data_IF_987551795453
#
_entry.id   IF_987551795453
#
_cell.length_a   1.000
_cell.length_b   1.000
_cell.length_c   1.000
_cell.angle_alpha   90.00
_cell.angle_beta   90.00
_cell.angle_gamma   90.00
#
_symmetry.space_group_name_H-M   'P 1'
#
loop_
_entity.id
_entity.type
_entity.pdbx_description
1 polymer ?
#
# COMPACT_ATOMS: atom_id res chain seq x y z
N UNK A 1 -5.50 16.57 -20.85
CA UNK A 1 -6.41 15.60 -19.95
C UNK A 1 -5.45 14.44 -19.61
N UNK A 2 -5.53 13.93 -18.38
CA UNK A 2 -4.58 12.96 -18.25
C UNK A 2 -5.75 11.91 -18.32
N UNK A 3 -5.03 10.33 -18.03
CA UNK A 3 -5.50 8.95 -18.13
C UNK A 3 -6.68 8.75 -17.19
N UNK A 4 -6.34 9.05 -15.77
CA UNK A 4 -7.14 9.17 -14.80
C UNK A 4 -8.96 9.68 -14.92
N UNK A 5 -9.09 10.56 -15.83
CA UNK A 5 -10.36 11.13 -16.48
C UNK A 5 -11.44 9.67 -17.08
N UNK A 6 -10.50 8.55 -17.44
CA UNK A 6 -11.47 7.73 -17.89
C UNK A 6 -11.90 6.77 -17.18
N UNK A 7 -12.15 7.23 -15.79
CA UNK A 7 -12.87 6.34 -14.61
C UNK A 7 -12.33 4.80 -14.82
N UNK A 8 -10.95 4.52 -15.12
CA UNK A 8 -10.19 3.06 -14.67
C UNK A 8 -10.28 2.83 -12.82
N UNK A 9 -10.95 1.88 -12.71
CA UNK A 9 -11.18 1.32 -11.40
C UNK A 9 -10.99 -0.33 -11.60
N UNK A 10 -9.98 -1.32 -10.58
CA UNK A 10 -9.47 -2.03 -10.66
C UNK A 10 -10.46 -3.11 -10.76
N UNK A 11 -11.68 -2.67 -10.51
CA UNK A 11 -12.95 -3.89 -10.32
C UNK A 11 -13.77 -4.09 -11.65
N UNK A 12 -13.60 -3.17 -12.49
CA UNK A 12 -13.72 -3.46 -14.25
C UNK A 12 -12.66 -3.31 -15.22
N UNK A 13 -11.51 -2.85 -14.46
CA UNK A 13 -10.13 -2.49 -15.27
C UNK A 13 -8.70 -3.10 -15.34
N UNK A 14 -9.11 -3.89 -13.58
CA UNK A 14 -7.98 -4.48 -13.02
C UNK A 14 -7.84 -5.82 -14.23
N UNK A 15 -6.37 -6.67 -13.45
CA UNK A 15 -6.16 -8.21 -14.21
C UNK A 15 -7.07 -8.80 -13.35
N UNK A 16 -7.26 -10.19 -13.32
CA UNK A 16 -8.09 -11.46 -12.97
C UNK A 16 -7.96 -11.33 -11.11
N UNK A 17 -6.54 -10.64 -10.82
CA UNK A 17 -6.45 -11.16 -9.09
C UNK A 17 -6.78 -9.85 -9.02
N UNK A 18 -6.47 -8.75 -9.34
CA UNK A 18 -6.94 -7.24 -8.81
C UNK A 18 -8.55 -7.14 -8.64
N UNK A 19 -9.20 -7.75 -9.89
CA UNK A 19 -11.08 -7.54 -9.91
C UNK A 19 -11.10 -8.64 -8.83
N UNK A 20 -10.76 -9.90 -8.58
CA UNK A 20 -11.41 -10.93 -7.56
C UNK A 20 -10.57 -10.76 -6.28
N UNK A 21 -9.62 -9.98 -5.90
CA UNK A 21 -9.50 -9.69 -4.64
C UNK A 21 -9.41 -7.96 -3.87
N UNK A 22 -9.51 -7.12 -4.99
CA UNK A 22 -10.06 -5.46 -4.49
C UNK A 22 -10.70 -5.18 -4.09
N UNK A 23 -11.63 -5.74 -3.80
CA UNK A 23 -13.48 -5.92 -2.92
C UNK A 23 -12.43 -6.24 -1.31
N UNK A 24 -11.73 -7.34 -1.24
CA UNK A 24 -11.10 -7.62 0.05
C UNK A 24 -10.35 -6.49 1.30
N UNK A 25 -9.49 -5.24 0.42
CA UNK A 25 -8.70 -4.12 0.38
C UNK A 25 -9.16 -2.71 0.39
N UNK A 26 -10.65 -2.81 -0.57
CA UNK A 26 -10.54 -1.20 -0.66
C UNK A 26 -10.60 -0.67 0.27
N UNK A 27 -11.87 -1.16 0.98
CA UNK A 27 -12.20 -0.16 2.60
C UNK A 27 -10.82 -0.26 3.29
N UNK A 28 -9.61 -0.64 3.60
CA UNK A 28 -8.39 -0.38 4.50
C UNK A 28 -7.18 -0.04 3.85
N UNK A 29 -7.30 -0.43 2.54
CA UNK A 29 -5.93 0.22 1.83
C UNK A 29 -6.61 0.77 0.35
N UNK A 30 -7.06 2.08 0.24
CA UNK A 30 -7.67 2.52 -1.12
C UNK A 30 -6.70 3.20 -1.88
N UNK A 31 -5.47 4.10 -1.32
CA UNK A 31 -4.30 4.27 -1.89
C UNK A 31 -3.65 3.10 -3.16
N UNK A 32 -3.99 1.81 -3.19
CA UNK A 32 -3.31 1.01 -4.09
C UNK A 32 -4.37 1.99 -5.19
N UNK A 33 -5.23 1.57 -5.29
CA UNK A 33 -6.23 1.73 -6.30
C UNK A 33 -5.90 3.26 -7.46
N UNK A 34 -5.81 4.16 -6.35
CA UNK A 34 -5.56 5.46 -6.59
C UNK A 34 -3.94 5.61 -7.61
N UNK A 35 -3.18 4.84 -6.43
CA UNK A 35 -1.64 5.31 -6.67
C UNK A 35 -1.21 4.35 -8.39
N UNK A 36 -2.39 2.77 -8.73
CA UNK A 36 -2.32 1.73 -9.79
C UNK A 36 -2.93 2.83 -11.00
N UNK A 37 -4.33 3.39 -10.78
CA UNK A 37 -4.57 4.50 -11.72
C UNK A 37 -3.80 5.59 -12.03
N UNK A 38 -3.17 6.26 -11.41
CA UNK A 38 -2.09 7.68 -11.76
C UNK A 38 -1.24 7.13 -12.05
N UNK A 39 -0.57 5.59 -11.67
CA UNK A 39 1.22 5.23 -12.25
C UNK A 39 1.48 4.18 -12.83
N UNK A 40 0.59 3.19 -12.60
CA UNK A 40 0.37 1.95 -12.97
C UNK A 40 -0.25 1.92 -14.78
N UNK A 41 -1.89 2.31 -14.85
CA UNK A 41 -1.97 2.99 -16.22
C UNK A 41 -1.53 3.51 -17.12
N UNK A 42 -0.63 3.99 -17.15
CA UNK A 42 0.49 4.89 -18.32
C UNK A 42 1.83 4.17 -18.59
N UNK A 43 1.56 2.72 -17.52
CA UNK A 43 2.76 1.74 -17.79
C UNK A 43 2.27 0.90 -19.03
N UNK A 44 0.80 0.75 -19.34
CA UNK A 44 -0.06 -0.29 -19.83
C UNK A 44 -0.66 0.26 -21.09
N UNK A 45 -1.05 -1.01 -21.84
CA UNK A 45 -1.74 -0.66 -23.22
C UNK A 45 -3.29 -0.04 -23.12
N UNK A 46 -3.41 -0.15 -21.67
CA UNK A 46 -4.79 0.83 -21.66
C UNK A 46 -5.01 2.30 -21.90
N UNK A 47 -3.65 2.87 -22.45
CA UNK A 47 -3.62 4.12 -22.52
C UNK A 47 -3.15 4.18 -24.60
N UNK A 48 -2.72 3.06 -25.01
CA UNK A 48 -2.75 2.96 -26.24
C UNK A 48 -3.93 3.01 -27.32
N UNK A 49 -3.83 3.70 -27.96
CA UNK A 49 -5.55 3.99 -29.17
C UNK A 49 -5.60 2.77 -30.17
N UNK A 50 -4.96 1.96 -30.16
CA UNK A 50 -4.51 1.03 -30.95
C UNK A 50 -4.87 -0.19 -30.79
N UNK A 51 -5.09 -0.24 -29.18
CA UNK A 51 -5.15 -1.96 -28.39
C UNK A 51 -6.63 -1.57 -27.42
N UNK A 52 -7.64 -2.08 -28.25
CA UNK A 52 -9.02 -2.02 -27.70
C UNK A 52 -9.13 -2.76 -26.19
N UNK A 53 -10.10 -2.60 -25.62
CA UNK A 53 -9.98 -3.40 -24.19
C UNK A 53 -10.46 -4.77 -24.16
N UNK A 54 -10.81 -5.29 -25.23
CA UNK A 54 -10.89 -6.42 -25.78
C UNK A 54 -10.08 -7.73 -25.94
N UNK A 55 -8.76 -6.69 -26.18
CA UNK A 55 -7.79 -7.67 -26.23
C UNK A 55 -7.16 -8.03 -25.48
N UNK A 56 -6.04 -9.51 -25.53
CA UNK A 56 -5.34 -10.11 -23.92
C UNK A 56 -4.70 -9.05 -23.67
N UNK A 57 -3.81 -8.45 -24.70
CA UNK A 57 -2.79 -7.25 -24.16
C UNK A 57 -2.95 -6.12 -23.45
N UNK A 58 -4.31 -5.84 -23.32
CA UNK A 58 -4.81 -4.01 -22.98
C UNK A 58 -4.25 -4.28 -21.70
N UNK A 59 -4.38 -5.26 -21.07
CA UNK A 59 -3.88 -5.42 -19.71
C UNK A 59 -2.72 -5.25 -19.40
N UNK A 60 -1.64 -5.73 -20.05
CA UNK A 60 -0.34 -5.93 -20.26
C UNK A 60 0.61 -4.49 -20.25
N UNK A 61 2.05 -4.44 -19.89
CA UNK A 61 2.76 -3.19 -20.66
C UNK A 61 3.13 -2.84 -21.43
N UNK A 62 2.88 -1.72 -21.72
CA UNK A 62 3.65 -1.32 -22.91
C UNK A 62 4.66 -1.75 -23.85
N UNK A 63 4.95 -2.25 -24.66
CA UNK A 63 6.63 -2.51 -25.53
C UNK A 63 7.40 -1.69 -26.04
N UNK A 64 7.55 -0.62 -25.16
CA UNK A 64 7.96 1.01 -25.44
C UNK A 64 9.50 0.77 -24.58
N UNK A 65 10.16 0.57 -25.34
CA UNK A 65 11.98 0.36 -25.01
C UNK A 65 12.59 1.69 -24.87
N UNK A 66 11.79 2.91 -24.57
CA UNK A 66 11.91 4.39 -24.04
C UNK A 66 11.62 4.51 -22.65
N UNK A 67 10.53 3.65 -22.35
CA UNK A 67 9.42 3.24 -20.81
C UNK A 67 10.92 3.25 -19.77
N UNK A 68 11.12 3.45 -18.75
CA UNK A 68 12.22 3.44 -17.71
C UNK A 68 11.94 2.41 -17.54
N UNK A 69 12.92 1.55 -16.95
CA UNK A 69 12.86 0.20 -16.61
C UNK A 69 12.69 0.00 -15.08
N UNK A 70 13.48 1.07 -14.42
CA UNK A 70 12.72 1.71 -12.56
C UNK A 70 11.49 1.90 -13.09
N UNK A 71 10.38 2.42 -13.36
CA UNK A 71 9.26 2.59 -13.29
C UNK A 71 8.61 1.38 -13.73
N UNK A 72 8.90 0.14 -14.20
CA UNK A 72 8.21 -1.15 -14.01
C UNK A 72 8.87 -2.13 -13.02
N UNK A 73 10.27 -1.55 -12.55
CA UNK A 73 10.32 -2.51 -11.06
C UNK A 73 9.33 -2.22 -10.33
N UNK A 74 8.70 -0.38 -10.15
CA UNK A 74 8.18 -0.20 -9.32
C UNK A 74 6.80 -0.99 -9.18
N UNK A 75 6.48 -1.07 -10.90
CA UNK A 75 5.10 -1.66 -10.94
C UNK A 75 4.97 -2.96 -10.49
N UNK A 76 6.03 -3.70 -10.82
CA UNK A 76 5.99 -4.89 -10.61
C UNK A 76 6.07 -5.07 -8.56
N UNK A 77 6.91 -4.19 -7.79
CA UNK A 77 6.75 -4.55 -6.71
C UNK A 77 5.72 -4.10 -6.18
N UNK A 78 4.85 -2.66 -6.48
CA UNK A 78 3.17 -2.31 -6.32
C UNK A 78 2.57 -3.41 -6.14
N UNK A 79 2.35 -4.37 -7.42
CA UNK A 79 1.50 -4.97 -7.57
C UNK A 79 1.83 -6.40 -7.14
N UNK A 80 2.64 -6.88 -6.49
CA UNK A 80 3.45 -7.96 -5.79
C UNK A 80 2.98 -7.81 -4.16
N UNK A 81 3.17 -6.42 -4.17
CA UNK A 81 2.55 -6.19 -2.40
C UNK A 81 0.95 -6.55 -2.45
N UNK A 82 0.18 -5.78 -3.48
CA UNK A 82 -0.93 -6.08 -3.25
C UNK A 82 -1.28 -7.73 -3.25
N UNK A 83 -0.83 -8.37 -4.48
CA UNK A 83 -1.03 -9.70 -4.40
C UNK A 83 -1.03 -10.67 -3.35
N UNK A 84 0.13 -10.31 -2.75
CA UNK A 84 0.35 -11.33 -1.18
C UNK A 84 -0.57 -11.04 -0.20
N UNK A 85 -0.95 -9.52 0.05
CA UNK A 85 -1.54 -9.20 1.19
C UNK A 85 -2.89 -9.23 1.23
N UNK A 86 -3.60 -9.70 -0.39
CA UNK A 86 -4.86 -9.79 -0.55
C UNK A 86 -5.27 -11.37 -0.82
N UNK A 87 -4.06 -11.97 -0.62
CA UNK A 87 -4.15 -13.67 -0.36
C UNK A 87 -3.96 -13.96 1.16
N UNK A 88 -3.30 -12.92 1.54
CA UNK A 88 -3.41 -12.93 3.32
C UNK A 88 -4.42 -13.06 3.80
N UNK A 89 -5.03 -11.42 3.53
CA UNK A 89 -5.98 -11.04 3.72
C UNK A 89 -7.32 -12.39 3.33
N UNK A 90 -6.85 -13.03 2.66
CA UNK A 90 -7.98 -14.02 1.93
C UNK A 90 -7.95 -15.04 3.14
N UNK A 91 -6.88 -15.84 3.35
CA UNK A 91 -6.56 -16.81 4.46
C UNK A 91 -7.18 -16.42 5.49
N UNK A 92 -6.56 -15.08 6.17
CA UNK A 92 -7.17 -14.81 7.57
C UNK A 92 -8.40 -14.07 8.00
N UNK A 93 -8.83 -14.04 7.05
CA UNK A 93 -10.51 -13.58 7.21
C UNK A 93 -11.80 -14.66 7.22
N UNK A 94 -11.19 -16.17 6.00
CA UNK A 94 -11.99 -16.46 5.31
C UNK A 94 -12.10 -17.92 5.72
N UNK A 95 -10.89 -18.30 5.54
CA UNK A 95 -9.91 -19.92 5.91
C UNK A 95 -10.86 -20.56 7.21
N UNK A 96 -11.44 -21.05 6.98
CA UNK A 96 -12.14 -21.83 8.34
C UNK A 96 -11.12 -23.12 8.87
N UNK A 97 -9.68 -23.35 8.09
CA UNK A 97 -9.06 -23.70 8.87
C UNK A 97 -7.54 -22.76 8.89
N UNK A 98 -7.01 -22.96 9.67
CA UNK A 98 -5.96 -21.53 9.41
C UNK A 98 -4.83 -22.09 9.69
N UNK A 99 -3.68 -22.10 8.65
CA UNK A 99 -2.37 -22.77 8.38
C UNK A 99 -1.55 -21.62 8.43
N UNK A 100 -1.09 -21.22 9.81
CA UNK A 100 -0.61 -19.98 10.35
C UNK A 100 0.96 -19.73 9.02
N UNK A 101 1.80 -20.91 9.24
CA UNK A 101 2.78 -21.05 8.31
C UNK A 101 2.80 -19.83 6.50
N UNK A 102 1.41 -20.57 5.66
CA UNK A 102 0.95 -19.67 4.86
C UNK A 102 0.84 -18.20 5.02
N UNK A 103 -0.10 -18.30 6.32
CA UNK A 103 -0.27 -16.67 6.30
C UNK A 103 0.68 -16.08 6.83
N UNK A 104 1.97 -16.10 8.18
CA UNK A 104 2.48 -15.77 8.07
C UNK A 104 3.62 -15.10 6.73
N UNK A 105 3.55 -16.42 5.37
CA UNK A 105 4.43 -16.59 4.30
C UNK A 105 4.26 -15.62 3.70
N UNK A 106 2.59 -15.63 3.97
CA UNK A 106 2.41 -14.42 2.67
C UNK A 106 2.31 -13.23 3.18
N UNK A 107 1.98 -13.24 3.95
CA UNK A 107 2.59 -11.40 5.29
C UNK A 107 4.03 -11.12 4.71
N UNK A 108 4.69 -12.08 5.26
CA UNK A 108 6.33 -11.89 5.01
C UNK A 108 6.51 -11.81 3.43
N UNK A 109 6.20 -12.31 2.52
CA UNK A 109 6.18 -11.86 1.04
C UNK A 109 5.56 -10.82 0.62
N UNK A 110 4.30 -9.73 1.50
CA UNK A 110 3.83 -8.83 0.86
C UNK A 110 4.89 -7.73 1.62
N UNK A 111 5.22 -7.76 2.66
CA UNK A 111 6.52 -6.84 3.95
C UNK A 111 8.14 -6.86 2.77
N UNK A 112 8.44 -7.98 1.81
CA UNK A 112 9.27 -8.25 0.93
C UNK A 112 9.28 -7.31 0.07
N UNK A 113 8.22 -7.82 -0.88
CA UNK A 113 7.70 -6.62 -1.97
C UNK A 113 7.73 -5.14 -1.28
N UNK A 114 6.92 -4.58 -0.57
CA UNK A 114 6.61 -3.49 -0.14
C UNK A 114 8.09 -2.89 0.12
N UNK A 115 9.24 -3.83 1.24
CA UNK A 115 10.35 -3.10 0.99
C UNK A 115 11.62 -2.79 -0.21
N UNK A 116 11.19 -3.67 -1.31
CA UNK A 116 11.55 -3.54 -2.88
C UNK A 116 11.05 -2.26 -3.66
N UNK A 117 9.79 -2.30 -3.24
CA UNK A 117 8.67 -0.94 -4.18
C UNK A 117 9.88 0.28 -3.22
N UNK A 118 9.65 0.48 -1.66
CA UNK A 118 10.27 1.61 -1.22
C UNK A 118 12.02 1.61 -1.78
N UNK A 119 12.72 0.50 -1.79
CA UNK A 119 13.81 0.87 -2.42
C UNK A 119 14.05 1.30 -3.63
N UNK A 120 13.06 1.05 -4.67
CA UNK A 120 13.10 1.66 -6.29
C UNK A 120 12.82 2.76 -5.97
N UNK A 121 12.20 3.39 -5.04
CA UNK A 121 11.52 4.67 -5.10
C UNK A 121 13.06 5.51 -4.72
N UNK A 122 13.79 5.24 -2.93
CA UNK A 122 14.74 5.91 -3.10
C UNK A 122 15.98 5.93 -3.10
N UNK A 123 16.68 4.65 -4.36
CA UNK A 123 17.75 4.81 -5.01
C UNK A 123 17.91 5.02 -6.00
N UNK A 124 16.81 5.24 -7.06
CA UNK A 124 16.73 5.37 -8.38
C UNK A 124 14.98 6.24 -8.56
N UNK A 125 14.04 6.30 -8.39
CA UNK A 125 13.25 7.17 -9.01
C UNK A 125 13.02 8.54 -8.19
N UNK A 126 13.93 8.88 -6.87
CA UNK A 126 13.91 9.72 -6.65
C UNK A 126 14.14 11.24 -7.04
N UNK A 127 15.83 10.67 -7.35
CA UNK A 127 16.75 11.41 -7.99
C UNK A 127 15.92 11.67 -9.60
N UNK A 128 15.76 10.34 -10.29
CA UNK A 128 15.21 10.49 -11.76
C UNK A 128 14.11 11.16 -12.25
N UNK A 129 12.99 11.53 -11.09
CA UNK A 129 11.85 12.24 -11.01
C UNK A 129 11.69 13.58 -10.30
N UNK A 130 13.28 13.91 -9.82
CA UNK A 130 13.62 15.01 -9.39
C UNK A 130 12.81 15.75 -8.07
N UNK A 131 12.34 14.55 -7.21
CA UNK A 131 11.69 14.37 -6.17
C UNK A 131 12.32 14.89 -4.87
N UNK A 132 11.81 15.61 -3.97
CA UNK A 132 12.37 15.63 -2.51
C UNK A 132 12.54 14.20 -2.11
N UNK A 133 13.81 13.90 -1.56
CA UNK A 133 14.19 12.88 -0.42
C UNK A 133 13.13 12.69 0.66
N UNK A 134 12.38 13.95 1.04
CA UNK A 134 11.50 14.09 2.45
C UNK A 134 10.33 13.78 2.15
N UNK A 135 9.82 13.78 0.75
CA UNK A 135 8.55 13.35 0.38
C UNK A 135 8.02 12.25 -0.18
N UNK A 136 8.96 10.88 0.09
CA UNK A 136 9.42 10.25 -0.33
C UNK A 136 9.14 8.62 1.47
N UNK A 137 8.62 7.83 1.34
CA UNK A 137 8.40 6.71 2.49
C UNK A 137 10.21 6.65 3.33
N UNK A 138 10.33 6.51 4.44
CA UNK A 138 11.59 6.02 4.98
C UNK A 138 12.15 4.49 4.39
N UNK A 139 13.37 4.61 4.35
CA UNK A 139 14.19 3.55 3.81
C UNK A 139 14.12 2.37 4.50
N UNK A 140 13.99 2.48 5.64
CA UNK A 140 14.37 1.61 6.46
C UNK A 140 12.77 0.40 7.28
N UNK A 141 12.20 0.16 6.24
CA UNK A 141 10.74 -0.49 6.24
C UNK A 141 11.24 -1.93 7.03
N UNK A 142 12.42 -2.54 7.10
CA UNK A 142 12.56 -3.43 7.93
C UNK A 142 12.49 -3.63 9.55
N UNK A 143 12.92 -2.13 9.84
CA UNK A 143 12.76 -1.51 11.04
C UNK A 143 11.53 -1.20 11.62
N UNK A 144 10.42 -1.41 10.90
CA UNK A 144 9.39 -1.35 11.38
C UNK A 144 8.83 -2.03 12.32
N UNK A 145 7.90 -1.65 13.43
CA UNK A 145 7.71 -2.90 14.83
C UNK A 145 6.37 -4.26 14.32
N UNK A 146 5.66 -3.68 13.35
CA UNK A 146 4.56 -5.30 12.23
C UNK A 146 5.68 -5.72 11.71
N UNK A 147 6.42 -5.26 10.69
CA UNK A 147 7.67 -5.70 9.66
C UNK A 147 8.20 -6.71 10.66
N UNK A 148 8.56 -6.41 11.91
CA UNK A 148 9.90 -7.00 12.38
C UNK A 148 9.17 -8.65 13.12
N UNK A 149 7.69 -8.34 13.63
CA UNK A 149 6.97 -8.91 14.26
C UNK A 149 6.62 -9.93 13.16
N UNK A 150 6.07 -9.75 12.31
CA UNK A 150 5.45 -10.75 11.45
C UNK A 150 7.06 -11.64 10.65
N UNK A 151 8.25 -11.36 10.84
CA UNK A 151 9.85 -12.29 10.22
C UNK A 151 9.88 -12.79 11.29
N UNK A 152 9.47 -12.16 12.43
CA UNK A 152 10.23 -13.09 13.86
C UNK A 152 9.31 -14.41 13.74
N UNK A 153 7.84 -14.27 14.08
CA UNK A 153 7.09 -15.41 13.64
C UNK A 153 6.89 -16.25 12.11
N UNK A 154 7.00 -15.53 11.22
CA UNK A 154 7.35 -16.82 10.14
C UNK A 154 8.74 -17.42 10.07
N UNK A 155 10.02 -16.92 10.96
CA UNK A 155 10.83 -17.88 10.80
C UNK A 155 10.87 -18.66 12.01
N UNK A 156 10.13 -18.57 12.52
CA UNK A 156 9.78 -19.62 13.93
C UNK A 156 9.14 -20.59 13.32
N UNK A 157 7.98 -20.30 12.55
CA UNK A 157 7.24 -21.33 12.35
C UNK A 157 7.71 -22.06 10.79
N UNK A 158 8.49 -21.65 10.04
CA UNK A 158 9.31 -22.34 8.95
C UNK A 158 10.36 -22.75 9.49
N UNK A 159 11.19 -22.04 10.18
CA UNK A 159 12.33 -23.04 10.67
C UNK A 159 12.76 -23.89 11.57
N UNK A 160 11.73 -23.63 12.76
CA UNK A 160 11.36 -24.73 14.18
C UNK A 160 10.45 -25.37 13.43
N UNK A 161 11.23 -26.89 14.29
CA UNK A 161 10.22 -28.00 13.81
C UNK A 161 9.26 -27.97 14.64
N UNK A 162 8.01 -27.98 14.05
CA UNK A 162 6.61 -28.17 14.39
C UNK A 162 6.19 -27.24 16.26
N UNK A 163 6.15 -26.06 15.71
CA UNK A 163 5.67 -24.98 17.06
C UNK A 163 4.22 -25.84 18.05
N UNK A 164 4.47 -26.45 19.04
CA UNK A 164 3.10 -27.06 19.91
C UNK A 164 2.47 -26.15 20.29
N UNK A 165 0.90 -26.82 19.13
CA UNK A 165 0.04 -26.16 19.11
C UNK A 165 -0.72 -26.21 20.34
N UNK A 166 -1.62 -25.33 21.16
CA UNK A 166 -2.08 -26.09 22.01
C UNK A 166 -3.53 -26.57 22.22
N UNK A 167 -3.13 -28.55 21.28
CA UNK A 167 -4.39 -29.16 21.19
C UNK A 167 -5.84 -28.60 21.99
N UNK A 168 -5.47 -28.51 23.59
CA UNK A 168 -6.30 -28.47 24.81
C UNK A 168 -7.13 -27.00 24.68
N UNK A 169 -6.56 -26.37 23.58
CA UNK A 169 -7.58 -25.27 23.56
C UNK A 169 -8.63 -25.46 22.16
N UNK A 170 -9.69 -24.68 22.16
CA UNK A 170 -10.73 -25.11 21.14
C UNK A 170 -10.48 -23.73 19.81
N UNK A 171 -9.31 -23.31 20.01
CA UNK A 171 -9.14 -22.56 19.13
C UNK A 171 -6.96 -22.52 18.82
N UNK A 172 -6.90 -22.03 17.82
CA UNK A 172 -5.61 -22.17 17.12
C UNK A 172 -4.41 -21.38 17.47
N UNK A 173 -3.41 -21.70 18.82
CA UNK A 173 -2.98 -20.70 19.78
C UNK A 173 -1.61 -20.23 19.31
N UNK A 174 -0.92 -19.93 19.34
CA UNK A 174 0.37 -19.39 18.63
C UNK A 174 1.27 -18.81 20.15
N UNK A 175 3.00 -18.89 20.11
CA UNK A 175 3.28 -18.69 21.92
C UNK A 175 3.55 -16.98 21.55
N UNK A 176 3.24 -16.26 22.26
CA UNK A 176 3.50 -14.67 22.49
C UNK A 176 4.87 -14.87 21.55
N UNK A 177 4.78 -12.67 21.30
CA UNK A 177 6.40 -12.68 20.81
C UNK A 177 7.73 -12.79 21.74
N UNK A 178 7.57 -12.35 23.03
CA UNK A 178 8.16 -12.48 24.20
C UNK A 178 8.94 -13.91 24.46
N UNK A 179 7.71 -14.94 24.32
CA UNK A 179 8.87 -16.41 24.53
C UNK A 179 9.31 -16.91 23.38
N UNK A 180 9.24 -16.58 21.79
CA UNK A 180 8.98 -17.17 20.74
C UNK A 180 10.80 -17.71 20.16
N UNK A 181 11.61 -16.62 20.80
CA UNK A 181 13.28 -17.55 20.80
C UNK A 181 13.66 -18.40 21.69
N UNK A 182 12.74 -18.42 22.50
CA UNK A 182 13.20 -19.70 23.42
C UNK A 182 12.49 -20.50 23.12
N UNK A 183 11.47 -20.64 22.30
CA UNK A 183 10.65 -21.58 21.86
C UNK A 183 11.01 -22.80 20.38
N UNK A 184 11.27 -21.65 19.88
CA UNK A 184 12.53 -21.38 18.32
C UNK A 184 14.08 -22.65 18.86
N UNK A 185 14.75 -22.25 20.25
CA UNK A 185 15.52 -23.15 20.64
C UNK A 185 15.42 -24.52 21.46
N UNK A 186 14.19 -24.73 21.95
CA UNK A 186 13.63 -25.71 22.86
C UNK A 186 12.55 -26.08 22.41
N UNK A 187 11.97 -27.31 22.24
CA UNK A 187 10.49 -28.22 22.75
C UNK A 187 10.45 -28.67 24.23
N UNK A 188 11.63 -28.63 24.82
CA UNK A 188 10.86 -29.18 26.38
C UNK A 188 10.68 -27.46 26.71
N UNK A 189 11.23 -26.37 25.86
CA UNK A 189 10.66 -25.41 26.79
C UNK A 189 9.37 -24.81 26.18
N UNK A 190 8.68 -24.91 24.98
CA UNK A 190 7.84 -24.79 24.51
C UNK A 190 6.47 -26.02 24.93
N UNK A 191 7.00 -27.01 25.03
CA UNK A 191 5.88 -28.03 26.13
C UNK A 191 5.36 -27.74 27.38
N UNK A 192 6.16 -27.12 28.17
CA UNK A 192 6.41 -26.44 29.32
C UNK A 192 5.65 -25.19 29.66
N UNK A 193 5.38 -24.28 28.57
CA UNK A 193 4.58 -23.45 28.06
C UNK A 193 3.20 -23.49 28.70
N UNK A 194 2.74 -22.33 30.13
CA UNK A 194 1.56 -21.98 30.42
C UNK A 194 0.58 -21.42 29.31
N UNK A 195 -0.78 -21.31 29.54
CA UNK A 195 -1.80 -20.75 29.32
C UNK A 195 -1.43 -19.53 28.56
N UNK A 196 -1.13 -18.85 29.97
CA UNK A 196 -0.72 -17.20 29.45
C UNK A 196 0.33 -16.89 28.76
N UNK A 197 0.88 -17.93 28.39
CA UNK A 197 2.23 -17.93 27.14
C UNK A 197 1.20 -17.74 26.04
N UNK A 198 0.29 -18.04 25.11
CA UNK A 198 -0.03 -18.11 24.11
C UNK A 198 -0.91 -16.87 23.73
N UNK A 199 -0.94 -16.62 22.72
CA UNK A 199 -2.16 -15.90 22.26
C UNK A 199 -3.16 -16.45 21.17
N UNK A 200 -4.59 -16.08 20.83
CA UNK A 200 -5.08 -16.43 19.92
C UNK A 200 -4.41 -16.06 18.42
N UNK A 201 -4.25 -17.36 17.81
CA UNK A 201 -3.41 -16.94 16.61
C UNK A 201 -4.44 -16.46 15.12
N UNK A 202 -5.35 -15.81 15.00
CA UNK A 202 -5.99 -15.50 14.26
C UNK A 202 -6.01 -13.91 14.69
N UNK A 203 -6.07 -13.69 15.42
CA UNK A 203 -6.50 -12.34 16.42
C UNK A 203 -5.18 -11.74 16.37
N UNK A 204 -3.98 -12.45 16.40
CA UNK A 204 -2.60 -12.17 16.21
C UNK A 204 -2.14 -11.73 15.10
N UNK A 205 -2.41 -12.64 13.99
CA UNK A 205 -2.55 -12.28 12.44
C UNK A 205 -3.46 -11.15 11.67
N UNK A 206 -4.87 -10.91 12.48
CA UNK A 206 -5.44 -10.01 12.19
C UNK A 206 -4.78 -8.51 12.64
N UNK A 207 -4.18 -8.26 13.76
CA UNK A 207 -3.61 -7.07 14.25
C UNK A 207 -2.33 -7.05 13.24
N UNK A 208 -1.73 -8.19 12.68
CA UNK A 208 -0.72 -7.86 12.01
C UNK A 208 -0.51 -7.37 10.70
N UNK A 209 -1.85 -7.91 10.53
CA UNK A 209 -2.20 -7.43 9.08
C UNK A 209 -2.51 -6.53 9.01
N UNK A 210 -3.56 -5.62 9.86
CA UNK A 210 -4.16 -4.32 9.83
C UNK A 210 -2.75 -3.27 10.53
N UNK A 211 -1.98 -3.85 11.31
CA UNK A 211 -0.95 -2.93 11.47
C UNK A 211 -0.37 -2.53 10.34
N UNK A 212 0.24 -3.92 9.05
CA UNK A 212 0.90 -3.58 7.88
C UNK A 212 -0.28 -2.26 6.78
N UNK A 213 -1.82 -3.07 6.75
CA UNK A 213 -2.45 -1.83 6.42
C UNK A 213 -2.26 -0.12 5.78
N UNK A 214 -1.93 -0.52 7.63
CA UNK A 214 -1.59 1.28 8.46
C UNK A 214 -0.12 1.79 7.89
N UNK A 215 0.53 0.92 7.73
CA UNK A 215 1.59 0.93 7.42
C UNK A 215 1.96 1.72 5.74
N UNK A 216 1.35 1.00 4.77
CA UNK A 216 0.88 0.94 3.29
C UNK A 216 0.21 1.91 2.94
N UNK A 217 -0.48 1.94 3.58
CA UNK A 217 -1.52 3.23 3.41
C UNK A 217 -0.75 4.35 3.62
N UNK A 218 -0.35 4.97 4.92
CA UNK A 218 0.87 6.20 5.12
C UNK A 218 1.61 6.08 3.56
N UNK A 219 2.54 5.16 3.04
CA UNK A 219 3.68 5.84 2.73
C UNK A 219 2.87 5.83 1.23
N UNK A 220 2.47 5.03 0.59
CA UNK A 220 0.87 5.42 -0.54
C UNK A 220 0.71 6.66 -0.59
N UNK A 221 0.42 6.89 0.49
CA UNK A 221 -0.26 8.66 0.62
C UNK A 221 0.69 9.38 0.09
N UNK A 222 1.79 9.33 1.03
CA UNK A 222 3.36 10.54 0.97
C UNK A 222 3.37 10.10 -0.40
N UNK A 223 3.76 8.99 -1.19
CA UNK A 223 4.18 8.93 -2.02
C UNK A 223 3.06 9.45 -3.14
N UNK A 224 1.87 9.44 -3.40
CA UNK A 224 0.66 10.01 -4.17
C UNK A 224 0.95 11.60 -4.02
N UNK A 225 1.35 11.72 -3.03
CA UNK A 225 1.00 13.71 -2.81
C UNK A 225 2.38 13.81 -3.08
N UNK A 226 3.53 13.33 -3.25
CA UNK A 226 4.95 13.44 -3.68
C UNK A 226 4.68 13.84 -5.69
N UNK A 227 4.14 12.76 -5.99
CA UNK A 227 3.98 12.29 -7.39
C UNK A 227 3.10 13.20 -7.93
N UNK A 228 1.78 13.54 -7.59
CA UNK A 228 0.78 14.24 -8.27
C UNK A 228 1.01 15.90 -8.70
N UNK A 229 2.12 16.50 -8.59
CA UNK A 229 2.72 17.72 -9.29
C UNK A 229 3.91 17.15 -9.87
N UNK A 230 4.44 16.27 -9.52
CA UNK A 230 5.53 15.70 -10.35
C UNK A 230 5.21 15.42 -11.66
N UNK A 231 3.88 14.61 -11.81
CA UNK A 231 3.30 14.42 -13.01
C UNK A 231 3.46 15.20 -14.22
N UNK A 232 3.36 16.35 -13.99
CA UNK A 232 3.58 17.80 -14.95
C UNK A 232 4.87 17.99 -15.36
N UNK A 233 5.92 17.00 -14.88
CA UNK A 233 7.80 17.29 -15.04
C UNK A 233 7.62 16.52 -16.48
N UNK A 234 8.88 17.14 -16.96
CA UNK A 234 9.50 16.32 -18.34
C UNK A 234 9.68 15.32 -17.83
N UNK A 235 10.84 15.24 -16.46
CA UNK A 235 11.48 13.90 -16.16
C UNK A 235 10.24 12.27 -16.13
N UNK A 236 9.19 13.09 -15.53
CA UNK A 236 8.22 12.40 -15.44
C UNK A 236 7.68 11.58 -16.95
N UNK A 237 7.06 12.37 -17.62
CA UNK A 237 7.04 12.80 -18.77
C UNK A 237 7.62 11.43 -19.72
N UNK A 238 9.42 12.38 -19.68
CA UNK A 238 10.29 11.18 -19.82
C UNK A 238 10.24 9.64 -19.45
N UNK A 239 10.11 9.44 -18.62
CA UNK A 239 10.21 7.76 -17.65
C UNK A 239 8.80 7.45 -17.51
N UNK A 240 8.15 7.76 -18.35
CA UNK A 240 7.06 6.90 -19.29
C UNK A 240 7.13 6.92 -20.65
N UNK A 241 7.53 7.53 -21.28
CA UNK A 241 7.51 7.77 -22.44
C UNK A 241 6.09 8.66 -22.79
N UNK A 242 6.06 9.39 -22.54
CA UNK A 242 4.62 10.53 -22.94
C UNK A 242 4.34 11.68 -23.66
N UNK A 243 5.71 11.45 -24.61
CA UNK A 243 5.28 12.62 -25.24
C UNK A 243 5.16 12.77 -26.63
N UNK A 244 4.94 12.00 -27.25
CA UNK A 244 4.70 11.55 -28.53
C UNK A 244 3.31 11.33 -29.28
N UNK A 245 2.25 10.19 -28.39
CA UNK A 245 1.51 10.06 -29.29
C UNK A 245 0.48 9.69 -28.39
N UNK A 246 0.44 9.54 -26.69
CA UNK A 246 -0.50 9.12 -25.64
C UNK A 246 -1.20 10.24 -24.90
N UNK A 247 -1.20 11.92 -26.00
CA UNK A 247 -2.42 12.34 -25.79
C UNK A 247 -3.33 11.57 -26.24
N UNK A 248 -4.53 11.18 -25.53
CA UNK A 248 -5.82 11.15 -25.68
C UNK A 248 -6.28 11.68 -26.78
N UNK A 249 -7.40 10.65 -27.65
CA UNK A 249 -7.72 11.06 -29.19
C UNK A 249 -8.81 11.87 -29.02
N UNK A 250 -8.41 13.17 -29.37
CA UNK A 250 -9.73 14.37 -29.11
C UNK A 250 -9.43 15.29 -28.73
N UNK A 251 -7.84 15.56 -27.85
CA UNK A 251 -8.00 16.80 -27.66
C UNK A 251 -6.37 17.55 -27.91
N UNK A 252 -6.29 18.64 -28.32
CA UNK A 252 -4.93 19.52 -28.81
C UNK A 252 -4.47 19.78 -27.66
N UNK A 253 -2.55 19.62 -27.22
CA UNK A 253 -2.09 19.69 -26.11
C UNK A 253 -1.78 21.31 -25.86
N UNK A 254 -2.13 21.71 -24.85
CA UNK A 254 -1.85 23.12 -24.67
C UNK A 254 -0.18 23.12 -24.58
N UNK A 255 0.05 24.50 -25.27
CA UNK A 255 0.98 25.03 -25.62
C UNK A 255 1.91 25.04 -24.47
N UNK A 256 3.13 23.95 -24.20
CA UNK A 256 4.16 24.51 -23.14
C UNK A 256 4.68 25.13 -23.06
N UNK A 257 5.41 26.20 -24.00
CA UNK A 257 6.18 26.81 -24.23
C UNK A 257 6.54 27.95 -23.11
N UNK A 258 5.45 28.13 -22.12
CA UNK A 258 5.10 29.58 -21.81
C UNK A 258 5.73 29.61 -19.91
N UNK A 259 5.99 28.47 -19.56
CA UNK A 259 6.47 28.70 -18.01
C UNK A 259 7.70 27.91 -17.53
N UNK A 260 8.56 28.32 -17.92
CA UNK A 260 10.09 29.15 -17.69
C UNK A 260 10.37 30.46 -17.63
N UNK A 261 9.58 30.93 -16.44
CA UNK A 261 9.82 32.44 -15.57
C UNK A 261 10.27 32.47 -14.32
N UNK A 262 11.56 32.69 -14.01
CA UNK A 262 12.31 32.07 -12.97
C UNK A 262 11.36 32.17 -11.24
N UNK A 263 11.14 31.08 -10.75
CA UNK A 263 11.68 31.59 -9.11
C UNK A 263 11.94 32.42 -8.63
N UNK A 264 11.96 33.70 -8.56
CA UNK A 264 12.72 34.68 -7.74
C UNK A 264 12.80 34.30 -6.12
N UNK A 265 13.91 33.40 -5.90
CA UNK A 265 14.45 33.21 -4.35
C UNK A 265 14.82 34.86 -3.95
N UNK A 266 13.92 35.06 -3.56
CA UNK A 266 14.95 36.38 -2.20
C UNK A 266 13.10 37.09 -1.18
N UNK A 267 12.82 36.58 -0.17
CA UNK A 267 12.83 37.34 0.58
C UNK A 267 13.51 36.55 2.23
N UNK A 268 13.48 37.23 3.28
CA UNK A 268 12.56 38.48 3.96
C UNK A 268 12.98 39.38 4.52
N UNK A 269 12.66 40.41 4.79
CA UNK A 269 12.61 41.15 6.37
C UNK A 269 11.22 42.03 6.12
N UNK A 270 10.39 42.74 7.10
CA UNK A 270 10.50 42.25 8.16
C UNK A 270 8.79 43.03 8.56
N UNK A 271 8.41 42.96 9.69
CA UNK A 271 7.14 43.95 10.39
C UNK A 271 5.81 43.65 10.60
N UNK A 272 5.33 43.81 11.12
CA UNK A 272 3.74 43.18 11.15
C UNK A 272 2.56 42.88 11.89
N UNK A 273 2.87 43.37 13.05
CA UNK A 273 1.83 43.27 14.21
C UNK A 273 0.67 42.88 14.31
N UNK A 274 0.57 42.16 15.94
CA UNK A 274 -0.33 41.38 16.20
C UNK A 274 -1.88 42.73 16.40
N UNK A 275 -2.82 41.94 16.37
CA UNK A 275 -4.07 41.94 17.10
C UNK A 275 -4.92 40.62 17.61
N UNK A 276 -5.23 40.78 18.72
CA UNK A 276 -6.15 39.79 19.03
C UNK A 276 -7.44 40.26 18.84
N UNK A 277 -8.79 39.25 19.03
CA UNK A 277 -10.10 39.77 19.36
C UNK A 277 -10.27 37.86 19.76
N UNK A 278 -10.14 38.19 20.93
CA UNK A 278 -11.62 37.01 21.61
C UNK A 278 -12.72 37.33 21.10
N UNK A 279 -13.38 36.09 20.89
CA UNK A 279 -14.92 36.45 21.80
C UNK A 279 -15.34 34.88 22.09
N UNK A 280 -16.55 34.72 22.93
CA UNK A 280 -16.43 34.00 23.66
C UNK A 280 -18.00 32.96 23.95
N UNK A 281 -18.23 32.03 24.10
CA UNK A 281 -19.49 31.05 24.16
C UNK A 281 -20.51 30.76 22.94
N UNK A 282 -21.27 30.10 22.98
CA UNK A 282 -22.60 29.40 23.96
C UNK A 282 -22.65 28.22 23.94
N UNK A 283 -23.14 27.23 24.89
CA UNK A 283 -23.40 25.74 24.70
C UNK A 283 -24.51 25.60 24.88
N UNK A 284 -25.52 24.57 23.58
CA UNK A 284 -26.48 23.75 24.36
C UNK A 284 -26.35 22.66 23.62
N UNK A 285 -26.52 21.05 23.95
CA UNK A 285 -27.40 20.68 25.09
C UNK A 285 -28.77 20.00 24.29
N UNK A 286 -29.07 19.03 24.84
CA UNK A 286 -30.50 18.29 24.11
C UNK A 286 -30.48 17.32 22.78
N UNK A 287 -31.08 16.09 22.48
CA UNK A 287 -31.71 15.60 23.09
C UNK A 287 -32.09 14.25 22.71
N UNK A 288 -31.96 12.85 23.41
CA UNK A 288 -32.31 11.91 22.64
C UNK A 288 -34.07 11.88 22.71
N UNK A 289 -34.60 11.02 21.76
CA UNK A 289 -35.45 10.27 22.29
C UNK A 289 -35.55 8.24 21.88
N UNK A 290 -35.68 7.96 22.96
CA UNK A 290 -36.35 6.46 23.75
C UNK A 290 -37.08 6.29 22.05
N UNK A 291 -37.26 4.89 21.26
CA UNK A 291 -38.36 4.51 20.91
C UNK A 291 -38.25 2.75 20.78
N UNK A 292 -38.44 2.39 21.83
CA UNK A 292 -39.27 0.89 21.85
C UNK A 292 -40.42 0.41 21.65
N UNK A 293 -40.67 -0.55 20.42
CA UNK A 293 -41.58 -1.33 20.08
C UNK A 293 -41.35 -2.92 19.25
N UNK A 294 -41.74 -3.43 20.22
CA UNK A 294 -41.98 -5.00 20.51
C UNK A 294 -43.04 -5.05 18.68
N UNK A 295 -43.18 -5.84 18.02
CA UNK A 295 -43.89 -6.45 17.74
C UNK A 295 -43.72 -8.28 17.27
N UNK A 296 -43.93 -8.80 17.61
CA UNK A 296 -44.03 -10.83 16.54
C UNK A 296 -42.99 -11.30 16.10
#
# INVERSE_FOLDING_TARGET
MWWDDFGFALVNHGDRYERLWWPLLRDEFPQYESFWRKHIIPLTNRIAPDIPPSDGRWIGFRDDPKINSDVEAMAQSHYSTFYFLARATLVIKYEPQLFFEDAFALLAAATANFERFVKVWHRRLVKRLALSKRLVPVGNVENRQVIKEIREYRNVLLHAPVLGRAHYLNSEFLPKKQVLKKVEESWRFASNLREESFEEGRGLLQRLRAGLLRELTGDWQKLETALDPARSYLCYRNCYNLDGNYCIPGKSQPDLRLRFSALDLSSPAASGTVVLSSATRVMSAASNPSGSAMLE
#
